data_IF_084514112895
#
_entry.id   IF_084514112895
#
_cell.length_a   1.000
_cell.length_b   1.000
_cell.length_c   1.000
_cell.angle_alpha   90.00
_cell.angle_beta   90.00
_cell.angle_gamma   90.00
#
_symmetry.space_group_name_H-M   'P 1'
#
loop_
_entity.id
_entity.type
_entity.pdbx_description
1 polymer ?
#
# COMPACT_ATOMS: atom_id res chain seq x y z
N UNK A 1 -6.47 17.01 2.43
CA UNK A 1 -6.55 15.20 1.88
C UNK A 1 -4.90 15.33 1.51
N UNK A 2 -3.79 14.63 1.69
CA UNK A 2 -2.76 14.39 1.34
C UNK A 2 -3.62 13.65 -0.22
N UNK A 3 -2.44 14.16 -1.15
CA UNK A 3 -2.69 13.08 -2.39
C UNK A 3 -1.84 12.13 -2.41
N UNK A 4 -2.67 10.77 -2.89
CA UNK A 4 -2.31 9.66 -3.42
C UNK A 4 -2.11 9.64 -4.84
N UNK A 5 -1.14 8.95 -5.37
CA UNK A 5 -0.63 8.57 -7.16
C UNK A 5 -0.39 7.66 -6.80
N UNK A 6 -1.87 6.64 -7.60
CA UNK A 6 -1.35 5.36 -7.62
C UNK A 6 -1.17 5.02 -9.59
N UNK A 7 -0.44 3.85 -9.76
CA UNK A 7 -0.24 3.74 -10.66
C UNK A 7 -0.06 1.80 -10.65
N UNK A 8 -0.91 1.55 -12.03
CA UNK A 8 -0.63 -0.11 -12.22
C UNK A 8 -0.40 -0.54 -13.64
N UNK A 9 0.38 -1.45 -13.25
CA UNK A 9 1.03 -2.06 -15.13
C UNK A 9 0.01 -3.31 -14.97
N UNK A 10 0.52 -4.59 -15.70
CA UNK A 10 -0.22 -5.86 -16.04
C UNK A 10 0.58 -6.73 -14.57
N UNK A 11 1.75 -6.35 -14.31
CA UNK A 11 2.44 -7.34 -13.00
C UNK A 11 2.61 -6.25 -11.74
N UNK A 12 2.59 -5.34 -11.75
CA UNK A 12 2.60 -4.06 -10.90
C UNK A 12 2.24 -2.87 -10.42
N UNK A 13 1.79 -2.77 -9.22
CA UNK A 13 1.53 -1.49 -8.80
C UNK A 13 2.41 -0.67 -7.89
N UNK A 14 1.98 1.07 -8.19
CA UNK A 14 2.96 1.66 -7.45
C UNK A 14 1.80 2.39 -6.74
N UNK A 15 2.18 2.32 -5.45
CA UNK A 15 1.60 3.44 -4.26
C UNK A 15 2.21 4.15 -3.48
N UNK A 16 1.97 5.72 -4.10
CA UNK A 16 2.52 6.48 -3.54
C UNK A 16 1.89 7.95 -2.94
N UNK A 17 2.08 8.02 -1.54
CA UNK A 17 1.59 8.77 -0.18
C UNK A 17 2.06 10.19 0.58
N UNK A 18 2.04 10.81 1.00
CA UNK A 18 2.46 11.92 2.05
C UNK A 18 1.92 11.62 2.64
N UNK A 19 2.44 11.20 4.09
CA UNK A 19 1.97 11.64 5.44
C UNK A 19 2.52 12.89 6.21
N UNK A 20 1.96 13.15 7.52
CA UNK A 20 2.09 14.43 7.66
C UNK A 20 3.35 14.61 8.63
N UNK A 21 4.07 13.01 9.25
CA UNK A 21 4.93 13.45 10.04
C UNK A 21 5.58 12.22 9.24
N UNK A 22 7.16 12.22 9.19
CA UNK A 22 7.96 11.06 9.49
C UNK A 22 7.36 9.88 9.49
N UNK A 23 7.43 8.98 8.84
CA UNK A 23 6.75 7.42 9.23
C UNK A 23 7.37 6.09 8.47
N UNK A 24 7.35 4.87 9.32
CA UNK A 24 7.30 3.62 8.21
C UNK A 24 6.41 3.11 8.05
N UNK A 25 6.14 3.21 6.42
CA UNK A 25 5.29 2.61 6.18
C UNK A 25 4.98 0.92 4.96
N UNK A 26 4.26 0.80 4.90
CA UNK A 26 3.55 -0.38 4.03
C UNK A 26 2.61 -0.55 3.58
N UNK A 27 2.75 -1.02 2.35
CA UNK A 27 0.88 -1.67 2.02
C UNK A 27 0.72 -3.51 2.64
N UNK A 28 -0.25 -3.72 3.19
CA UNK A 28 -1.20 -4.29 3.17
C UNK A 28 -2.02 -4.62 1.81
N UNK A 29 -2.22 -5.97 0.99
CA UNK A 29 -3.11 -6.32 -0.15
C UNK A 29 -3.11 -7.69 0.18
N UNK A 30 -4.11 -8.42 -1.25
CA UNK A 30 -4.45 -9.51 -1.39
C UNK A 30 -5.87 -9.48 -2.20
N UNK A 31 -5.68 -10.94 -3.02
CA UNK A 31 -7.04 -10.39 -3.45
C UNK A 31 -7.90 -11.33 -3.04
N UNK A 32 -8.18 -11.51 -1.83
CA UNK A 32 -10.01 -11.86 -1.23
C UNK A 32 -10.26 -10.62 -0.44
N UNK A 33 -11.69 -10.74 -0.95
CA UNK A 33 -12.78 -9.72 0.04
C UNK A 33 -13.83 -10.68 1.08
N UNK A 34 -14.27 -10.44 1.42
CA UNK A 34 -13.82 -9.21 2.55
C UNK A 34 -12.09 -8.95 3.00
N UNK A 35 -11.51 -8.06 2.76
CA UNK A 35 -10.28 -7.44 3.09
C UNK A 35 -10.07 -8.21 4.82
N UNK A 36 -9.25 -9.32 4.64
CA UNK A 36 -8.44 -10.11 5.61
C UNK A 36 -7.22 -9.38 5.75
N UNK A 37 -6.79 -9.01 7.06
CA UNK A 37 -5.47 -8.45 7.44
C UNK A 37 -4.78 -9.87 7.95
N UNK A 38 -4.83 -10.82 8.48
CA UNK A 38 -4.28 -11.92 8.99
C UNK A 38 -3.84 -12.48 7.04
N UNK A 39 -4.24 -12.58 6.27
CA UNK A 39 -4.34 -13.55 4.83
C UNK A 39 -3.50 -12.29 3.87
N UNK A 40 -2.99 -11.22 4.18
CA UNK A 40 -2.70 -10.11 3.45
C UNK A 40 -0.85 -10.58 3.30
N UNK A 41 -0.78 -10.42 1.70
CA UNK A 41 0.56 -9.66 1.99
C UNK A 41 1.00 -8.34 2.14
N UNK A 42 2.66 -8.08 2.58
CA UNK A 42 2.88 -7.13 2.91
C UNK A 42 3.82 -6.34 2.49
N UNK A 43 4.10 -5.54 2.03
CA UNK A 43 5.73 -4.96 1.46
C UNK A 43 5.85 -3.41 2.50
N UNK A 44 6.79 -3.60 2.28
CA UNK A 44 7.58 -2.23 3.37
C UNK A 44 8.04 -1.18 2.15
N UNK A 45 7.71 0.45 2.89
CA UNK A 45 8.53 0.90 2.02
C UNK A 45 10.38 0.98 2.45
N UNK A 46 10.83 1.17 0.87
CA UNK A 46 12.59 0.97 1.42
C UNK A 46 13.36 1.48 2.30
N UNK A 47 12.47 3.19 2.47
CA UNK A 47 12.69 4.04 2.93
C UNK A 47 12.33 4.27 4.18
N UNK A 48 13.11 4.27 5.83
CA UNK A 48 12.49 4.36 7.04
C UNK A 48 12.44 5.77 7.20
N UNK A 49 11.25 6.12 7.84
CA UNK A 49 10.95 6.81 8.76
C UNK A 49 11.16 8.69 7.54
N UNK A 50 10.15 8.49 6.49
CA UNK A 50 9.81 10.01 5.40
C UNK A 50 8.57 10.06 5.18
N UNK A 51 8.33 11.21 5.08
CA UNK A 51 6.77 12.11 5.05
C UNK A 51 6.70 11.97 3.30
N UNK A 52 6.91 11.99 2.59
CA UNK A 52 6.69 11.01 0.94
C UNK A 52 7.31 9.29 1.04
N UNK A 53 6.00 8.38 0.96
CA UNK A 53 6.00 7.11 1.10
C UNK A 53 5.54 6.65 -0.53
N UNK A 54 6.61 5.59 -0.93
CA UNK A 54 6.86 4.80 -2.15
C UNK A 54 6.64 3.00 -1.41
N UNK A 55 5.65 2.59 -2.10
CA UNK A 55 5.82 1.12 -2.42
C UNK A 55 5.41 0.33 -3.54
N UNK A 56 6.23 -0.40 -4.02
CA UNK A 56 6.40 -0.77 -5.38
C UNK A 56 5.50 -2.82 -4.81
N UNK A 57 4.94 -2.90 -5.36
CA UNK A 57 3.60 -3.90 -5.48
C UNK A 57 4.51 -4.85 -6.60
N UNK A 58 5.37 -5.90 -7.05
CA UNK A 58 5.39 -6.39 -7.87
C UNK A 58 5.33 -8.20 -7.87
N UNK A 59 5.51 -8.62 -9.04
CA UNK A 59 4.76 -10.28 -9.05
C UNK A 59 3.30 -10.07 -9.20
N UNK A 60 2.83 -9.06 -9.50
CA UNK A 60 1.42 -9.50 -9.21
C UNK A 60 0.70 -9.86 -10.89
N UNK A 61 -0.50 -10.63 -10.79
CA UNK A 61 -0.84 -11.93 -11.75
C UNK A 61 -1.88 -10.18 -12.46
N UNK A 62 -1.99 -10.83 -13.88
CA UNK A 62 -2.51 -9.92 -14.98
C UNK A 62 -4.13 -9.86 -14.30
N UNK A 63 -4.73 -9.12 -14.92
CA UNK A 63 -5.86 -9.08 -15.25
C UNK A 63 -6.76 -9.21 -13.25
N UNK A 64 -5.41 -8.93 -12.35
CA UNK A 64 -6.46 -9.47 -11.32
C UNK A 64 -6.68 -8.32 -10.37
N UNK A 65 -7.70 -8.48 -9.19
CA UNK A 65 -8.34 -7.76 -8.53
C UNK A 65 -7.47 -7.98 -7.20
N UNK A 66 -6.90 -6.51 -6.66
CA UNK A 66 -6.60 -6.64 -5.50
C UNK A 66 -7.02 -5.71 -4.45
N UNK A 67 -7.36 -5.72 -3.13
CA UNK A 67 -7.24 -4.87 -2.25
C UNK A 67 -6.50 -4.43 -1.73
N UNK A 68 -6.15 -3.40 -0.83
CA UNK A 68 -4.77 -2.65 -0.10
C UNK A 68 -5.43 -1.98 0.76
N UNK A 69 -4.59 -1.95 2.04
CA UNK A 69 -4.52 -0.96 3.02
C UNK A 69 -3.15 -0.53 3.03
N UNK A 70 -3.05 0.80 3.48
CA UNK A 70 -1.83 1.40 3.93
C UNK A 70 -1.88 1.56 5.56
N UNK A 71 -0.40 1.19 5.95
CA UNK A 71 -0.13 1.05 7.29
C UNK A 71 1.10 2.13 7.00
N UNK A 72 0.84 3.22 8.04
CA UNK A 72 1.86 4.31 8.12
C UNK A 72 2.33 4.08 9.91
N UNK A 73 3.19 4.17 10.44
CA UNK A 73 3.72 3.94 12.25
C UNK A 73 4.59 5.55 12.12
N UNK A 74 4.17 6.08 13.07
CA UNK A 74 5.25 7.15 13.08
C UNK A 74 6.68 6.97 14.00
N UNK A 75 7.69 7.88 14.85
CA UNK A 75 8.48 7.76 15.59
C UNK A 75 7.67 7.55 16.87
N UNK A 76 7.16 7.77 17.39
CA UNK A 76 6.37 7.63 18.58
C UNK A 76 5.41 6.61 18.69
N UNK A 77 5.31 5.54 17.54
CA UNK A 77 4.88 4.39 17.61
C UNK A 77 3.22 4.35 17.34
N UNK A 78 2.45 5.70 17.05
CA UNK A 78 1.55 5.71 16.69
C UNK A 78 1.12 5.20 14.81
N UNK A 79 -0.23 4.20 15.11
CA UNK A 79 -0.34 3.90 14.19
C UNK A 79 -1.72 4.37 13.09
N UNK A 80 -1.31 4.73 12.17
CA UNK A 80 -2.26 4.84 11.01
C UNK A 80 -2.77 4.20 9.96
N UNK A 81 -4.02 3.27 10.16
CA UNK A 81 -4.53 2.35 8.70
C UNK A 81 -5.41 3.43 8.05
N UNK A 82 -5.85 2.93 7.03
CA UNK A 82 -6.32 3.41 6.13
C UNK A 82 -7.48 2.56 6.11
N UNK A 83 -8.80 3.21 5.20
CA UNK A 83 -10.17 1.60 4.77
C UNK A 83 -9.28 1.34 3.66
N UNK A 84 -9.85 -0.43 3.14
CA UNK A 84 -9.53 -1.62 2.63
C UNK A 84 -9.51 -0.26 1.16
N UNK A 85 -9.05 -0.01 0.17
CA UNK A 85 -8.87 0.30 -1.50
C UNK A 85 -9.21 -0.78 -2.68
N UNK A 86 -9.11 -0.81 -3.32
CA UNK A 86 -9.11 -2.09 -4.73
C UNK A 86 -8.36 -1.14 -6.19
N UNK A 87 -8.08 -2.05 -6.28
CA UNK A 87 -7.22 -2.09 -7.98
C UNK A 87 -7.07 -3.17 -8.86
N UNK A 88 -6.93 -2.76 -10.08
CA UNK A 88 -7.18 -4.23 -11.02
C UNK A 88 -5.44 -4.03 -11.99
N UNK A 89 -4.81 -5.22 -11.92
CA UNK A 89 -3.66 -4.95 -13.09
C UNK A 89 -4.51 -4.96 -14.54
N UNK A 90 -2.95 -4.63 -15.48
CA UNK A 90 -3.53 -4.51 -16.60
C UNK A 90 -4.29 -5.75 -16.89
N UNK A 91 -4.20 -5.88 -18.38
CA UNK A 91 -4.12 -7.69 -19.06
C UNK A 91 -2.51 -8.00 -19.72
#
# INVERSE_FOLDING_TARGET
MSTEVFSSTTNSATIQWLTNEPARSRILYSTTYPFVYDFAATVADPLPFDLMQEVILANLNPNTAYFYVRESTDLTNNVQLTTARTFRTGQ
#
